data_IF_930303149276
#
_entry.id   IF_930303149276
#
_cell.length_a   1.000
_cell.length_b   1.000
_cell.length_c   1.000
_cell.angle_alpha   90.00
_cell.angle_beta   90.00
_cell.angle_gamma   90.00
#
_symmetry.space_group_name_H-M   'P 1'
#
loop_
_entity.id
_entity.type
_entity.pdbx_description
1 polymer ?
#
# COMPACT_ATOMS: atom_id res chain seq x y z
N UNK A 1 -6.70 -8.45 6.01
CA UNK A 1 -7.08 -7.36 5.43
C UNK A 1 -6.51 -6.81 4.68
N UNK A 2 -6.33 -6.64 3.19
CA UNK A 2 -6.02 -6.05 2.68
C UNK A 2 -6.35 -4.24 2.07
N UNK A 3 -5.60 -3.63 1.26
CA UNK A 3 -6.09 -2.27 1.19
C UNK A 3 -7.25 -2.22 0.20
N UNK A 4 -7.75 -2.99 -0.48
CA UNK A 4 -8.79 -3.23 -1.64
C UNK A 4 -10.06 -3.33 -1.01
N UNK A 5 -9.58 -4.25 0.42
CA UNK A 5 -11.24 -3.93 1.04
C UNK A 5 -11.40 -2.77 1.50
N UNK A 6 -11.22 -1.46 1.40
CA UNK A 6 -11.37 -0.37 2.41
C UNK A 6 -11.88 0.55 1.04
N UNK A 7 -11.86 0.06 -0.04
CA UNK A 7 -12.65 0.65 -1.59
C UNK A 7 -13.81 0.44 -1.42
N UNK A 8 -14.66 1.60 -1.30
CA UNK A 8 -16.27 1.66 -2.32
C UNK A 8 -16.00 1.57 -3.34
N UNK A 9 -17.56 0.89 -3.72
CA UNK A 9 -17.84 0.34 -5.16
C UNK A 9 -17.35 1.26 -6.18
N UNK A 10 -17.51 2.68 -6.36
CA UNK A 10 -17.11 3.26 -7.54
C UNK A 10 -15.11 3.73 -7.66
N UNK A 11 -15.19 3.59 -6.42
CA UNK A 11 -13.45 3.59 -6.07
C UNK A 11 -12.81 2.30 -6.51
N UNK A 12 -13.56 1.11 -6.47
CA UNK A 12 -13.40 -0.27 -7.20
C UNK A 12 -13.10 -0.34 -8.49
N UNK A 13 -14.76 0.30 -8.73
CA UNK A 13 -14.91 0.32 -10.14
C UNK A 13 -13.48 1.03 -10.98
N UNK A 14 -13.30 1.86 -10.76
CA UNK A 14 -12.60 3.43 -11.05
C UNK A 14 -11.02 1.97 -11.04
N UNK A 15 -10.59 1.89 -9.58
CA UNK A 15 -9.75 0.91 -10.03
C UNK A 15 -9.24 0.29 -10.92
N UNK A 16 -10.47 -0.87 -11.43
CA UNK A 16 -9.98 -2.28 -12.05
C UNK A 16 -10.25 -1.40 -13.32
N UNK A 17 -10.97 -0.32 -13.68
CA UNK A 17 -10.89 0.45 -14.74
C UNK A 17 -9.36 0.91 -15.09
N UNK A 18 -8.66 1.15 -14.30
CA UNK A 18 -7.51 2.08 -14.59
C UNK A 18 -6.47 1.04 -14.18
N UNK A 19 -6.55 -0.26 -14.22
CA UNK A 19 -5.44 -1.48 -14.21
C UNK A 19 -5.57 -1.82 -15.86
N UNK A 20 -7.09 -1.80 -16.02
CA UNK A 20 -7.00 -2.28 -17.74
C UNK A 20 -6.49 -1.17 -18.55
N UNK A 21 -6.59 0.08 -18.24
CA UNK A 21 -6.08 1.14 -18.85
C UNK A 21 -4.23 0.51 -19.03
N UNK A 22 -3.62 0.45 -17.70
CA UNK A 22 -2.54 0.26 -17.65
C UNK A 22 -1.82 -0.21 -18.27
N UNK A 23 -2.75 -1.91 -18.61
CA UNK A 23 -2.15 -2.65 -19.48
C UNK A 23 -1.84 -2.22 -20.81
N UNK A 24 -3.04 -1.68 -21.35
CA UNK A 24 -2.92 -1.17 -22.54
C UNK A 24 -1.88 0.42 -22.89
N UNK A 25 -1.25 0.68 -21.93
CA UNK A 25 -0.73 2.25 -21.89
C UNK A 25 0.65 1.69 -22.82
N UNK A 26 0.26 2.55 -24.20
CA UNK A 26 1.36 2.61 -25.23
C UNK A 26 2.54 3.25 -24.98
N UNK A 27 2.22 4.08 -23.83
CA UNK A 27 3.67 5.42 -24.05
C UNK A 27 4.45 4.89 -22.14
N UNK A 28 5.37 5.07 -21.82
CA UNK A 28 5.78 5.76 -20.37
C UNK A 28 5.00 6.61 -19.54
N UNK A 29 4.50 7.56 -19.89
CA UNK A 29 4.00 8.89 -19.67
C UNK A 29 2.52 8.07 -19.43
N UNK A 30 1.86 8.17 -20.19
CA UNK A 30 -0.09 7.81 -20.01
C UNK A 30 0.79 6.67 -18.85
N UNK A 31 1.35 5.31 -18.77
CA UNK A 31 1.23 4.73 -17.35
C UNK A 31 2.05 5.69 -16.06
N UNK A 32 2.46 6.48 -16.85
CA UNK A 32 2.94 7.19 -15.19
C UNK A 32 1.85 8.20 -14.91
N UNK A 33 0.53 8.29 -15.64
CA UNK A 33 -0.55 9.20 -15.21
C UNK A 33 -1.57 8.26 -14.45
N UNK A 34 -1.66 7.34 -15.22
CA UNK A 34 -2.71 6.10 -14.83
C UNK A 34 -2.50 5.22 -13.40
N UNK A 35 -0.75 5.37 -13.77
CA UNK A 35 -0.51 4.97 -12.23
C UNK A 35 -0.69 6.17 -10.86
N UNK A 36 -0.59 7.04 -11.12
CA UNK A 36 -0.97 8.15 -10.16
C UNK A 36 -1.95 8.16 -9.70
N UNK A 37 -3.24 7.91 -10.72
CA UNK A 37 -4.67 8.09 -10.08
C UNK A 37 -5.08 6.63 -9.25
N UNK A 38 -3.99 5.30 -9.62
CA UNK A 38 -4.49 4.43 -8.70
C UNK A 38 -3.61 4.34 -7.83
N UNK A 39 -2.24 5.54 -6.93
CA UNK A 39 -1.94 5.44 -6.33
C UNK A 39 -3.02 6.60 -5.28
N UNK A 40 -3.22 7.33 -6.33
CA UNK A 40 -4.29 8.12 -4.98
C UNK A 40 -5.51 7.70 -4.80
N UNK A 41 -6.29 6.59 -5.51
CA UNK A 41 -7.19 5.53 -4.62
C UNK A 41 -7.03 4.86 -3.62
N UNK A 42 -5.81 4.43 -3.84
CA UNK A 42 -5.11 3.67 -2.96
C UNK A 42 -4.85 4.31 -1.62
N UNK A 43 -4.37 5.90 -1.64
CA UNK A 43 -4.18 6.69 -0.38
C UNK A 43 -5.50 6.44 0.25
N UNK A 44 -6.23 7.57 -0.43
CA UNK A 44 -7.55 7.33 0.03
C UNK A 44 -7.84 6.38 0.99
N UNK A 45 -8.05 5.02 0.48
CA UNK A 45 -8.29 3.65 1.02
C UNK A 45 -7.44 3.74 2.46
N UNK A 46 -5.80 4.05 2.30
CA UNK A 46 -5.09 3.78 3.38
C UNK A 46 -5.41 4.91 4.52
N UNK A 47 -5.56 6.34 4.11
CA UNK A 47 -6.14 7.20 5.12
C UNK A 47 -7.61 6.40 5.94
N UNK A 48 -8.50 5.94 5.19
CA UNK A 48 -9.59 5.23 6.05
C UNK A 48 -8.96 3.99 6.76
N UNK A 49 -8.35 3.38 6.37
CA UNK A 49 -7.80 2.45 7.01
C UNK A 49 -6.71 2.61 8.45
N UNK A 50 -6.07 3.64 8.15
CA UNK A 50 -5.17 4.86 9.64
C UNK A 50 -6.30 5.45 10.51
N UNK A 51 -7.19 5.82 10.01
CA UNK A 51 -8.43 6.59 10.75
C UNK A 51 -8.81 5.12 11.82
N UNK A 52 -9.75 3.97 11.29
CA UNK A 52 -10.15 3.18 11.51
C UNK A 52 -9.24 2.56 12.78
N UNK A 53 -7.97 2.42 12.25
CA UNK A 53 -6.81 1.53 13.08
C UNK A 53 -6.33 2.93 14.72
N UNK A 54 -6.21 4.22 14.28
CA UNK A 54 -6.42 5.47 14.95
C UNK A 54 -7.15 5.92 16.18
N UNK A 55 -8.60 5.30 15.21
CA UNK A 55 -9.58 4.92 16.72
C UNK A 55 -9.47 4.82 17.97
N UNK A 56 -8.61 3.31 17.36
CA UNK A 56 -7.45 2.93 18.88
C UNK A 56 -6.24 3.46 19.17
N UNK A 57 -6.05 4.30 19.00
CA UNK A 57 -5.34 5.27 19.92
C UNK A 57 -4.30 4.93 20.54
N UNK A 58 -4.89 4.41 21.70
CA UNK A 58 -3.72 3.41 22.69
C UNK A 58 -2.34 2.07 21.97
N UNK A 59 -2.66 2.03 20.48
CA UNK A 59 -1.78 0.68 19.96
C UNK A 59 -0.96 1.12 18.89
N UNK A 60 -0.96 2.07 18.39
CA UNK A 60 -0.55 2.78 16.72
C UNK A 60 0.93 3.38 17.62
N UNK A 61 1.20 3.93 18.44
CA UNK A 61 2.50 4.40 18.59
C UNK A 61 3.47 3.11 18.30
N UNK A 62 3.37 2.29 18.50
CA UNK A 62 4.32 1.20 18.73
C UNK A 62 4.74 0.75 17.14
N UNK A 63 4.08 0.74 16.50
CA UNK A 63 3.74 0.14 15.18
C UNK A 63 4.94 1.27 13.87
N UNK A 64 4.71 2.42 14.41
CA UNK A 64 5.52 3.25 13.38
C UNK A 64 7.15 3.77 14.39
N UNK A 65 7.20 3.36 15.28
CA UNK A 65 8.29 3.07 15.94
C UNK A 65 9.23 2.16 14.88
N UNK A 66 8.39 0.64 14.36
CA UNK A 66 9.11 0.11 14.33
C UNK A 66 9.82 0.40 12.89
N UNK A 67 9.00 1.05 12.08
CA UNK A 67 9.11 1.09 10.33
C UNK A 67 10.14 2.06 10.39
N UNK A 68 10.46 3.32 11.53
CA UNK A 68 11.47 3.87 11.63
C UNK A 68 12.46 3.80 11.64
N UNK A 69 12.45 2.83 12.28
CA UNK A 69 13.85 2.17 13.10
C UNK A 69 14.43 0.95 12.46
N UNK A 70 13.79 0.62 11.27
CA UNK A 70 14.69 -0.81 10.25
C UNK A 70 15.44 -0.41 9.25
N UNK A 71 16.72 -0.78 9.94
CA UNK A 71 17.58 -0.14 8.76
C UNK A 71 17.38 -1.60 7.58
N UNK A 72 17.16 -1.13 6.11
CA UNK A 72 17.49 -1.91 5.56
C UNK A 72 18.66 -2.90 5.52
N UNK A 73 18.65 -4.06 6.04
CA UNK A 73 20.11 -5.17 6.13
C UNK A 73 20.05 -5.65 5.23
N UNK A 74 20.46 -5.77 4.10
CA UNK A 74 20.74 -6.44 2.49
C UNK A 74 21.76 -7.62 3.14
N UNK A 75 21.32 -8.72 3.95
CA UNK A 75 22.26 -9.74 5.01
C UNK A 75 22.20 -10.61 3.16
N UNK A 76 23.67 -10.14 2.61
CA UNK A 76 23.24 -11.67 1.49
C UNK A 76 24.35 -12.46 2.20
N UNK A 77 23.53 -13.72 1.75
CA UNK A 77 23.77 -14.91 2.06
C UNK A 77 23.55 -15.76 3.81
N UNK A 78 22.86 -16.53 3.37
CA UNK A 78 23.19 -17.83 4.97
C UNK A 78 21.98 -18.09 5.49
N UNK A 79 20.93 -18.83 5.22
CA UNK A 79 20.09 -19.44 6.14
C UNK A 79 20.66 -20.20 7.50
N UNK A 80 19.74 -19.66 8.66
CA UNK A 80 19.77 -20.44 9.43
C UNK A 80 18.41 -19.84 11.16
N UNK A 81 18.27 -21.07 11.48
CA UNK A 81 16.76 -20.83 11.86
C UNK A 81 17.02 -20.68 13.34
N UNK A 82 15.95 -19.15 13.90
CA UNK A 82 16.03 -18.99 15.15
C UNK A 82 16.14 -20.32 16.22
N UNK A 83 16.41 -20.60 17.10
CA UNK A 83 16.54 -21.02 18.96
C UNK A 83 17.66 -20.52 19.32
N UNK A 84 17.17 -20.35 20.47
CA UNK A 84 16.56 -19.99 21.71
C UNK A 84 16.52 -18.89 22.36
#
# INVERSE_FOLDING_TARGET
>A
MQLKDFLNANELEKFNELQLELLDAHNKKERTLIQAEIDEILNTARSRYESLMSGNKEQASTYELIRATSPFVRIKGKKEHVLQ
#
